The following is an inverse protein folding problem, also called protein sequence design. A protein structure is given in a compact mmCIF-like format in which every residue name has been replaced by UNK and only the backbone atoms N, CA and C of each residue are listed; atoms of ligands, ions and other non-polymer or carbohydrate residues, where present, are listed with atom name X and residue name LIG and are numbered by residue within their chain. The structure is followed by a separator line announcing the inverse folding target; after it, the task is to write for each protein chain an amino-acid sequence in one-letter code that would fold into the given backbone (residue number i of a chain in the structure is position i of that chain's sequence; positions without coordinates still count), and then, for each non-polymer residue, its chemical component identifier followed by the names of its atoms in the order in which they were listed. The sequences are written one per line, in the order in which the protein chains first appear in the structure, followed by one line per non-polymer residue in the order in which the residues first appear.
data_IF_133949996710
#
_entry.id   IF_133949996710
#
_cell.length_a   1.000
_cell.length_b   1.000
_cell.length_c   1.000
_cell.angle_alpha   90.00
_cell.angle_beta   90.00
_cell.angle_gamma   90.00
#
_symmetry.space_group_name_H-M   'P 1'
#
loop_
_entity.id
_entity.type
_entity.pdbx_description
1 polymer ?
#
# COMPACT_ATOMS: atom_id res chain seq x y z
N UNK A 1 12.95 33.66 32.36
CA UNK A 1 12.34 32.91 33.20
C UNK A 1 11.47 32.17 31.53
N UNK A 2 11.77 31.02 31.66
CA UNK A 2 11.07 29.93 30.55
C UNK A 2 10.10 29.34 31.28
N UNK A 3 8.94 29.45 30.87
CA UNK A 3 7.60 28.68 31.59
C UNK A 3 7.75 27.44 31.51
N UNK A 4 8.04 26.70 32.85
CA UNK A 4 8.03 25.33 32.84
C UNK A 4 6.69 24.65 32.38
N UNK A 5 6.09 25.56 31.66
CA UNK A 5 4.49 24.73 31.07
C UNK A 5 4.48 24.05 29.62
N UNK A 6 5.68 23.82 28.90
CA UNK A 6 5.76 22.93 27.94
C UNK A 6 6.83 21.76 28.50
N UNK A 7 7.09 21.43 29.73
CA UNK A 7 7.73 20.37 29.79
C UNK A 7 6.76 19.09 30.03
N UNK A 8 5.71 18.82 30.19
CA UNK A 8 4.79 17.40 30.67
C UNK A 8 4.38 16.81 29.08
N UNK A 9 4.23 17.35 27.92
CA UNK A 9 4.09 17.13 26.66
C UNK A 9 4.81 16.03 25.84
N UNK A 10 5.75 15.81 26.57
CA UNK A 10 7.32 15.11 25.95
C UNK A 10 7.03 13.57 26.42
N UNK A 11 6.37 12.73 26.22
CA UNK A 11 6.16 11.04 26.67
C UNK A 11 6.46 10.74 24.89
N UNK A 12 7.22 10.34 24.51
CA UNK A 12 7.58 10.04 23.23
C UNK A 12 7.09 8.79 23.69
N UNK A 13 6.18 7.48 23.08
CA UNK A 13 6.30 6.04 23.30
C UNK A 13 7.55 5.91 22.31
N UNK A 14 8.62 5.85 23.04
CA UNK A 14 9.78 4.85 21.83
C UNK A 14 9.63 3.51 22.43
N UNK A 15 9.03 3.01 21.16
CA UNK A 15 9.41 1.64 21.41
C UNK A 15 10.36 1.05 21.59
N UNK A 16 11.44 0.53 22.18
CA UNK A 16 12.80 0.22 22.10
C UNK A 16 12.80 -1.03 21.52
N UNK A 17 13.25 -0.60 20.06
CA UNK A 17 13.67 -1.53 18.99
C UNK A 17 15.13 -1.75 19.76
N UNK A 18 15.35 -2.96 19.83
CA UNK A 18 16.27 -3.22 20.27
C UNK A 18 17.20 -3.75 19.08
N UNK A 19 18.03 -3.25 18.96
CA UNK A 19 18.77 -3.66 17.30
C UNK A 19 19.92 -4.85 17.76
N UNK A 20 19.26 -5.80 17.25
CA UNK A 20 20.18 -7.08 17.07
C UNK A 20 21.13 -6.76 16.07
N UNK A 21 22.26 -6.85 16.11
CA UNK A 21 23.27 -6.69 15.25
C UNK A 21 23.86 -8.33 14.76
N UNK A 22 22.39 -9.02 13.32
CA UNK A 22 22.97 -10.38 13.26
C UNK A 22 23.70 -10.04 11.59
N UNK A 23 25.15 -10.60 11.41
CA UNK A 23 24.80 -10.21 10.14
C UNK A 23 25.03 -11.13 9.43
N UNK A 24 24.18 -10.45 7.90
CA UNK A 24 24.18 -11.21 7.18
C UNK A 24 25.49 -12.10 6.15
N UNK A 25 24.92 -13.00 5.41
CA UNK A 25 25.96 -13.66 4.70
C UNK A 25 25.89 -12.51 3.79
N UNK A 26 27.37 -12.70 3.02
CA UNK A 26 27.43 -12.10 1.68
C UNK A 26 26.86 -12.43 0.57
N UNK A 27 25.56 -11.92 -0.34
CA UNK A 27 25.02 -11.43 -1.53
C UNK A 27 25.83 -11.78 -2.76
N UNK A 28 26.36 -12.89 -3.33
CA UNK A 28 27.24 -13.02 -4.41
C UNK A 28 26.75 -11.91 -5.61
N UNK A 29 27.00 -11.28 -5.85
CA UNK A 29 26.97 -9.94 -6.81
C UNK A 29 26.39 -11.35 -8.57
N UNK A 30 25.29 -10.89 -9.13
CA UNK A 30 25.19 -11.72 -10.99
C UNK A 30 25.35 -10.49 -11.25
N UNK A 31 26.49 -10.77 -11.99
CA UNK A 31 27.18 -9.84 -13.09
C UNK A 31 26.00 -9.65 -14.36
N UNK A 32 25.08 -8.58 -14.59
CA UNK A 32 24.19 -8.46 -15.48
C UNK A 32 25.08 -7.42 -16.87
N UNK A 33 24.96 -8.82 -17.41
CA UNK A 33 25.90 -7.89 -18.92
C UNK A 33 24.64 -7.65 -19.68
N UNK A 34 24.48 -6.18 -19.46
CA UNK A 34 23.24 -5.84 -20.68
C UNK A 34 24.31 -5.15 -21.56
N UNK A 35 24.20 -5.81 -22.65
CA UNK A 35 24.41 -5.84 -24.17
C UNK A 35 23.42 -4.76 -24.60
N UNK A 36 24.14 -3.72 -24.77
CA UNK A 36 23.35 -2.09 -25.20
C UNK A 36 23.52 -2.36 -26.56
N UNK A 37 22.08 -2.45 -27.42
CA UNK A 37 21.79 -1.84 -28.82
C UNK A 37 22.01 -0.74 -29.27
N UNK A 38 22.82 -0.27 -29.53
CA UNK A 38 23.11 0.96 -30.11
C UNK A 38 22.07 1.03 -31.34
N UNK A 39 21.32 2.36 -31.16
CA UNK A 39 20.60 2.38 -32.76
C UNK A 39 21.80 3.41 -33.44
N UNK A 40 21.94 2.93 -35.03
CA UNK A 40 22.49 3.85 -36.06
C UNK A 40 21.20 4.32 -36.68
N UNK A 41 21.90 5.71 -36.30
CA UNK A 41 21.36 6.79 -37.41
C UNK A 41 21.63 6.00 -39.33
N UNK A 42 20.95 6.16 -39.62
CA UNK A 42 21.60 5.94 -41.08
C UNK A 42 21.21 7.03 -41.47
N UNK A 43 22.35 7.73 -42.27
CA UNK A 43 21.89 8.98 -43.26
C UNK A 43 21.13 9.02 -44.50
N UNK A 44 20.41 9.74 -45.19
CA UNK A 44 20.10 9.70 -46.74
C UNK A 44 21.00 9.85 -47.24
N UNK A 45 21.25 9.19 -48.34
CA UNK A 45 22.12 9.35 -49.99
C UNK A 45 22.46 8.01 -50.45
N UNK A 46 21.44 8.12 -51.87
CA UNK A 46 21.63 7.62 -53.26
C UNK A 46 22.23 5.88 -53.08
N UNK A 47 20.73 5.02 -53.21
CA UNK A 47 21.54 4.05 -54.00
C UNK A 47 19.96 3.81 -54.98
N UNK A 48 20.87 3.63 -56.54
CA UNK A 48 19.87 3.52 -57.78
C UNK A 48 19.40 2.65 -57.78
N UNK A 49 18.00 2.20 -58.48
CA UNK A 49 17.60 1.15 -58.96
C UNK A 49 18.49 0.02 -59.56
N UNK A 50 18.59 -0.67 -59.34
CA UNK A 50 18.43 -2.51 -60.08
C UNK A 50 17.66 -3.37 -59.60
N UNK A 51 16.94 -3.78 -60.72
CA UNK A 51 15.94 -4.92 -60.39
C UNK A 51 16.77 -5.95 -60.40
N UNK A 52 16.31 -6.60 -59.01
CA UNK A 52 16.40 -7.88 -58.79
C UNK A 52 15.73 -8.96 -58.25
N UNK A 53 14.77 -9.57 -58.66
CA UNK A 53 13.76 -10.24 -58.21
C UNK A 53 13.91 -11.18 -57.59
N UNK A 54 14.13 -11.40 -55.77
CA UNK A 54 14.40 -11.81 -54.78
C UNK A 54 13.05 -12.27 -54.50
N UNK A 55 12.82 -13.87 -54.99
CA UNK A 55 11.81 -14.50 -54.86
C UNK A 55 11.96 -15.11 -53.45
N UNK A 56 11.54 -14.60 -51.99
CA UNK A 56 11.49 -14.94 -50.78
C UNK A 56 10.19 -15.50 -50.60
N UNK A 57 10.38 -17.24 -51.31
CA UNK A 57 9.74 -18.10 -50.78
C UNK A 57 9.79 -18.29 -49.45
N UNK A 58 9.06 -18.20 -48.47
CA UNK A 58 9.16 -18.32 -46.60
C UNK A 58 8.13 -19.62 -46.88
N UNK A 59 7.85 -20.36 -47.67
CA UNK A 59 7.16 -21.20 -47.86
C UNK A 59 6.92 -22.64 -46.89
N UNK A 60 8.41 -22.96 -46.52
CA UNK A 60 9.14 -23.96 -45.00
C UNK A 60 8.48 -24.03 -44.23
N UNK A 61 7.66 -22.75 -43.63
CA UNK A 61 7.30 -22.81 -42.51
C UNK A 61 6.20 -23.12 -41.99
N UNK A 62 4.90 -23.47 -43.03
CA UNK A 62 3.57 -24.16 -43.43
C UNK A 62 3.97 -25.39 -42.97
N UNK A 63 4.57 -26.04 -43.96
CA UNK A 63 4.84 -27.52 -43.61
C UNK A 63 5.00 -28.21 -42.57
N UNK A 64 6.28 -27.23 -41.59
CA UNK A 64 6.05 -28.05 -40.26
C UNK A 64 5.68 -27.86 -39.84
N UNK A 65 3.93 -27.08 -39.43
CA UNK A 65 3.27 -26.56 -38.63
C UNK A 65 1.86 -27.79 -38.89
N UNK A 66 2.08 -27.37 -39.67
CA UNK A 66 0.68 -28.96 -40.29
C UNK A 66 0.85 -30.29 -40.09
N UNK A 67 2.62 -30.79 -40.37
CA UNK A 67 2.61 -31.75 -40.10
C UNK A 67 2.37 -31.93 -37.96
N UNK A 68 3.00 -30.93 -37.47
CA UNK A 68 3.08 -30.40 -35.75
C UNK A 68 1.21 -31.07 -35.88
N UNK A 69 0.76 -30.58 -36.39
CA UNK A 69 -0.78 -30.63 -36.12
C UNK A 69 -1.68 -32.01 -36.32
N UNK A 70 -1.41 -32.93 -37.52
CA UNK A 70 -1.14 -34.09 -37.77
C UNK A 70 -0.35 -34.96 -36.65
N UNK A 71 0.58 -35.14 -36.85
CA UNK A 71 1.56 -36.24 -35.52
C UNK A 71 0.99 -35.84 -34.45
N UNK A 72 1.42 -34.26 -33.85
CA UNK A 72 1.49 -34.30 -32.10
C UNK A 72 -0.29 -33.89 -31.37
N UNK A 73 -0.16 -32.42 -32.44
CA UNK A 73 -1.21 -31.72 -31.80
C UNK A 73 -3.13 -32.22 -31.49
N UNK A 74 -3.36 -33.65 -32.60
CA UNK A 74 -4.63 -34.29 -32.89
C UNK A 74 -4.48 -35.02 -30.49
N UNK A 75 -3.51 -35.54 -29.65
CA UNK A 75 -3.73 -35.47 -29.40
C UNK A 75 -4.14 -34.22 -27.90
N UNK A 76 -4.46 -33.31 -28.25
CA UNK A 76 -4.83 -31.89 -27.47
C UNK A 76 -6.50 -31.52 -28.16
N UNK A 77 -6.40 -32.19 -29.17
CA UNK A 77 -7.54 -31.66 -29.91
C UNK A 77 -9.01 -31.93 -29.05
N UNK A 78 -9.16 -32.69 -28.04
CA UNK A 78 -10.21 -32.70 -27.19
C UNK A 78 -9.36 -32.24 -25.95
N UNK A 79 -10.62 -31.55 -24.89
CA UNK A 79 -9.74 -31.27 -23.36
C UNK A 79 -9.84 -32.45 -22.53
N UNK A 80 -8.63 -32.93 -22.04
CA UNK A 80 -8.58 -34.06 -21.32
C UNK A 80 -7.88 -33.45 -20.09
N UNK A 81 -8.14 -33.98 -18.96
CA UNK A 81 -7.41 -33.59 -17.24
C UNK A 81 -5.97 -33.36 -17.71
N UNK A 82 -5.04 -32.38 -17.22
CA UNK A 82 -3.74 -32.42 -17.25
C UNK A 82 -2.65 -32.54 -18.32
N UNK A 83 -3.61 -32.41 -19.76
CA UNK A 83 -2.92 -32.62 -21.31
C UNK A 83 -2.25 -31.49 -21.18
N UNK A 84 -0.90 -31.76 -20.33
CA UNK A 84 0.29 -30.89 -21.19
C UNK A 84 0.90 -31.21 -22.18
N UNK A 85 1.57 -30.27 -23.09
CA UNK A 85 2.92 -30.71 -24.04
C UNK A 85 3.61 -31.54 -23.52
N UNK A 86 4.06 -31.28 -22.64
CA UNK A 86 5.58 -32.57 -21.57
C UNK A 86 4.96 -32.53 -19.26
N UNK A 87 5.69 -32.66 -19.25
CA UNK A 87 5.64 -33.02 -17.90
C UNK A 87 5.08 -31.69 -16.90
N UNK A 88 5.37 -30.95 -17.68
CA UNK A 88 4.97 -29.36 -17.03
C UNK A 88 4.16 -28.53 -18.21
N UNK A 89 3.25 -27.59 -17.98
CA UNK A 89 2.34 -26.31 -18.65
C UNK A 89 3.52 -25.69 -19.76
N UNK A 90 4.38 -25.54 -19.41
CA UNK A 90 5.48 -24.64 -20.44
C UNK A 90 6.76 -25.70 -20.16
N UNK A 91 7.22 -25.78 -21.26
CA UNK A 91 8.60 -27.05 -21.80
C UNK A 91 9.70 -26.01 -21.27
N UNK A 92 9.74 -24.27 -21.56
CA UNK A 92 10.51 -24.44 -21.08
C UNK A 92 10.66 -23.56 -19.71
N UNK A 93 10.23 -23.94 -18.90
CA UNK A 93 9.68 -23.15 -17.88
C UNK A 93 9.34 -24.27 -16.92
N UNK A 94 10.14 -25.67 -16.11
CA UNK A 94 10.23 -26.29 -15.34
C UNK A 94 9.67 -26.03 -14.22
N UNK A 95 10.07 -25.04 -14.10
CA UNK A 95 9.57 -24.13 -12.20
C UNK A 95 8.09 -23.91 -12.15
N UNK A 96 7.51 -23.76 -12.98
CA UNK A 96 6.22 -23.12 -13.24
C UNK A 96 4.86 -24.56 -13.67
N UNK A 97 4.79 -24.94 -11.86
CA UNK A 97 4.20 -25.92 -11.54
C UNK A 97 2.77 -25.50 -10.81
N UNK A 98 1.94 -25.53 -11.52
CA UNK A 98 0.42 -24.83 -10.98
C UNK A 98 0.11 -25.77 -9.68
N UNK A 99 -0.05 -25.87 -8.73
CA UNK A 99 -0.80 -26.98 -7.87
C UNK A 99 -2.55 -26.33 -7.87
N UNK A 100 -2.88 -27.95 -7.95
CA UNK A 100 -4.07 -27.96 -8.37
C UNK A 100 -5.58 -27.27 -7.73
N UNK A 101 -6.70 -26.98 -8.62
CA UNK A 101 -7.47 -26.19 -7.70
C UNK A 101 -8.04 -26.58 -6.49
N UNK A 102 -8.62 -25.88 -5.75
CA UNK A 102 -9.74 -26.60 -5.04
C UNK A 102 -10.64 -27.10 -5.46
N UNK A 103 -11.27 -28.21 -5.04
CA UNK A 103 -13.16 -28.91 -5.78
C UNK A 103 -14.01 -27.60 -5.20
N UNK A 104 -14.96 -27.87 -5.87
CA UNK A 104 -16.52 -26.78 -5.89
C UNK A 104 -17.00 -27.28 -4.44
N UNK A 105 -16.74 -28.54 -4.31
CA UNK A 105 -17.60 -29.32 -3.22
C UNK A 105 -17.28 -28.77 -1.83
N UNK A 106 -15.14 -28.71 -1.88
CA UNK A 106 -14.95 -28.40 -0.75
C UNK A 106 -15.18 -26.89 -0.28
N UNK A 107 -15.00 -25.93 -1.23
CA UNK A 107 -15.87 -24.92 -1.28
C UNK A 107 -16.78 -24.33 -0.76
N UNK A 108 -17.54 -24.90 -1.17
CA UNK A 108 -19.02 -25.49 -0.46
C UNK A 108 -19.39 -25.53 1.08
N UNK A 109 -18.54 -26.55 1.28
CA UNK A 109 -18.56 -27.38 2.40
C UNK A 109 -17.81 -26.40 3.59
N UNK A 110 -16.99 -25.77 3.06
CA UNK A 110 -16.10 -24.47 4.42
C UNK A 110 -17.07 -23.16 4.21
N UNK A 111 -18.03 -22.76 3.57
CA UNK A 111 -18.82 -22.02 3.53
C UNK A 111 -20.00 -22.31 4.22
N UNK A 112 -20.39 -23.44 4.23
CA UNK A 112 -21.41 -23.88 5.12
C UNK A 112 -21.06 -24.18 6.56
N UNK A 113 -19.91 -24.43 6.91
CA UNK A 113 -19.66 -24.83 8.22
C UNK A 113 -19.24 -23.19 8.69
N UNK A 114 -18.78 -22.35 8.31
CA UNK A 114 -18.50 -20.88 8.24
C UNK A 114 -20.03 -20.14 8.71
N UNK A 115 -20.93 -20.65 7.86
CA UNK A 115 -22.36 -20.18 8.03
C UNK A 115 -22.69 -20.90 9.22
N UNK A 116 -22.98 -21.72 9.45
CA UNK A 116 -23.15 -21.90 10.61
C UNK A 116 -22.69 -22.17 11.71
N UNK A 117 -21.11 -21.33 12.33
CA UNK A 117 -20.76 -20.94 13.44
C UNK A 117 -20.05 -20.15 13.06
N UNK A 118 -19.68 -18.76 12.91
CA UNK A 118 -18.61 -18.01 12.21
C UNK A 118 -17.93 -17.70 13.56
N UNK A 119 -18.18 -17.83 14.95
CA UNK A 119 -17.03 -18.31 16.19
C UNK A 119 -16.44 -19.38 16.14
N UNK A 120 -16.98 -20.88 16.37
CA UNK A 120 -16.67 -22.16 15.97
C UNK A 120 -15.60 -21.78 14.94
N UNK A 121 -16.00 -21.54 13.51
CA UNK A 121 -15.89 -22.11 12.12
C UNK A 121 -14.66 -20.91 12.12
N UNK A 122 -14.38 -19.95 12.56
CA UNK A 122 -13.17 -18.72 12.23
C UNK A 122 -12.49 -18.74 10.92
N UNK A 123 -12.31 -18.29 9.88
CA UNK A 123 -11.51 -18.11 8.74
C UNK A 123 -10.10 -18.90 8.78
N UNK A 124 -9.15 -18.38 10.28
CA UNK A 124 -8.46 -18.78 10.72
C UNK A 124 -8.26 -20.49 11.30
N UNK A 125 -9.55 -20.80 11.96
CA UNK A 125 -9.70 -22.40 11.93
C UNK A 125 -9.97 -23.05 10.83
N UNK A 126 -10.71 -22.32 10.20
CA UNK A 126 -10.78 -23.23 8.54
C UNK A 126 -9.51 -23.43 7.75
N UNK A 127 -8.47 -22.93 7.94
CA UNK A 127 -7.25 -22.24 7.14
C UNK A 127 -6.59 -23.57 7.73
N UNK A 128 -6.66 -23.63 9.54
CA UNK A 128 -5.57 -24.85 9.80
C UNK A 128 -6.48 -25.76 9.52
N UNK A 129 -7.87 -26.27 9.41
CA UNK A 129 -8.05 -27.37 9.22
C UNK A 129 -7.91 -28.03 7.58
N UNK A 130 -8.17 -26.83 7.15
CA UNK A 130 -7.91 -27.42 5.73
C UNK A 130 -7.06 -27.29 4.88
N UNK A 131 -5.74 -26.81 5.65
CA UNK A 131 -4.43 -26.29 5.37
C UNK A 131 -4.34 -25.49 3.94
N UNK A 132 -5.54 -24.43 3.96
CA UNK A 132 -5.32 -23.35 2.99
C UNK A 132 -4.84 -21.98 3.65
N UNK A 133 -3.98 -20.62 2.97
CA UNK A 133 -3.57 -19.88 3.38
C UNK A 133 -4.81 -18.84 3.86
N UNK A 134 -5.07 -18.22 4.73
CA UNK A 134 -5.98 -17.67 5.45
C UNK A 134 -6.86 -16.51 4.20
N UNK A 135 -6.09 -15.81 3.85
CA UNK A 135 -6.42 -15.53 2.25
C UNK A 135 -7.59 -16.17 1.58
N UNK A 136 -6.72 -17.71 0.93
CA UNK A 136 -7.42 -18.29 -0.07
C UNK A 136 -9.29 -18.49 0.75
N UNK A 137 -8.53 -18.75 1.81
CA UNK A 137 -10.11 -19.32 3.16
C UNK A 137 -11.14 -17.62 2.43
N UNK A 138 -10.63 -16.57 3.00
CA UNK A 138 -11.36 -15.25 2.79
C UNK A 138 -11.61 -15.24 1.45
N UNK A 139 -10.99 -15.50 0.34
CA UNK A 139 -11.26 -15.06 -1.05
C UNK A 139 -12.66 -16.31 -1.18
N UNK A 140 -12.47 -17.55 -0.70
CA UNK A 140 -13.45 -18.62 -0.82
C UNK A 140 -14.92 -18.07 -0.52
N UNK A 141 -14.78 -17.60 0.84
CA UNK A 141 -16.16 -17.37 1.70
C UNK A 141 -16.79 -16.08 0.51
N UNK A 142 -15.90 -15.00 0.83
CA UNK A 142 -16.78 -13.73 -0.03
C UNK A 142 -16.94 -14.33 -1.35
N UNK A 143 -16.65 -15.25 -2.23
CA UNK A 143 -16.89 -15.35 -4.23
C UNK A 143 -18.46 -16.27 -3.44
N UNK A 144 -18.48 -17.08 -2.83
CA UNK A 144 -19.17 -17.92 -2.47
C UNK A 144 -20.29 -17.33 -1.69
N UNK A 145 -20.69 -16.12 -1.22
CA UNK A 145 -21.42 -15.10 -0.63
C UNK A 145 -21.95 -14.60 -1.93
N UNK A 146 -20.76 -14.08 -2.96
CA UNK A 146 -21.40 -13.39 -4.14
C UNK A 146 -22.16 -14.45 -5.04
N UNK A 147 -21.64 -15.76 -5.10
CA UNK A 147 -22.39 -16.83 -6.12
C UNK A 147 -24.39 -16.94 -5.66
N UNK A 148 -23.93 -17.28 -4.01
CA UNK A 148 -25.67 -16.62 -3.90
C UNK A 148 -26.37 -15.90 -4.00
N UNK A 149 -25.53 -14.74 -3.99
CA UNK A 149 -26.41 -13.40 -4.48
C UNK A 149 -26.99 -13.20 -5.87
N UNK A 150 -25.65 -13.81 -6.52
CA UNK A 150 -26.03 -13.98 -8.36
C UNK A 150 -27.51 -15.30 -8.83
N UNK A 151 -27.26 -16.04 -7.90
CA UNK A 151 -28.80 -17.11 -7.74
C UNK A 151 -29.87 -16.32 -8.03
N UNK A 152 -29.90 -15.04 -7.42
CA UNK A 152 -31.51 -14.74 -7.24
C UNK A 152 -31.55 -14.39 -8.48
N UNK A 153 -30.96 -13.53 -9.23
CA UNK A 153 -31.12 -12.59 -10.70
C UNK A 153 -29.92 -13.14 -11.69
N UNK A 154 -29.51 -14.33 -12.05
CA UNK A 154 -28.68 -14.38 -13.16
C UNK A 154 -28.69 -16.22 -13.41
N UNK A 155 -28.70 -16.89 -14.13
CA UNK A 155 -28.48 -18.21 -14.34
C UNK A 155 -26.72 -18.57 -14.39
N UNK A 156 -26.20 -19.31 -13.35
CA UNK A 156 -24.79 -19.69 -13.18
C UNK A 156 -24.33 -20.84 -14.25
N UNK A 157 -23.27 -20.51 -14.72
CA UNK A 157 -22.32 -21.72 -15.71
C UNK A 157 -21.61 -22.89 -14.65
N UNK A 158 -22.82 -23.43 -14.32
CA UNK A 158 -22.38 -24.70 -13.70
C UNK A 158 -21.80 -26.01 -14.45
N UNK A 159 -22.06 -26.30 -15.67
CA UNK A 159 -21.72 -26.83 -16.44
C UNK A 159 -19.93 -26.44 -16.67
N UNK A 160 -19.62 -25.46 -16.88
CA UNK A 160 -18.22 -24.85 -17.84
C UNK A 160 -17.56 -24.93 -16.38
N UNK A 161 -17.85 -24.40 -14.93
CA UNK A 161 -17.06 -25.11 -14.13
C UNK A 161 -16.74 -26.34 -13.65
N UNK A 162 -18.24 -27.44 -14.12
CA UNK A 162 -17.55 -28.52 -14.04
C UNK A 162 -16.49 -29.42 -15.06
N UNK A 163 -16.51 -28.76 -15.79
CA UNK A 163 -15.40 -28.95 -17.24
C UNK A 163 -14.31 -28.37 -16.85
N UNK A 164 -13.83 -27.48 -15.94
CA UNK A 164 -13.03 -26.84 -15.85
C UNK A 164 -12.16 -27.50 -14.94
N UNK A 165 -12.96 -28.07 -13.64
CA UNK A 165 -12.72 -28.69 -12.39
C UNK A 165 -12.28 -30.04 -12.80
N UNK A 166 -12.93 -30.70 -13.50
CA UNK A 166 -12.15 -31.98 -14.35
C UNK A 166 -10.64 -31.29 -14.90
N UNK A 167 -10.53 -30.51 -15.79
CA UNK A 167 -9.64 -30.53 -16.81
C UNK A 167 -8.20 -30.30 -16.06
N UNK A 168 -8.50 -29.64 -14.82
CA UNK A 168 -7.62 -28.72 -13.80
C UNK A 168 -7.07 -30.18 -12.77
N UNK A 169 -7.96 -30.76 -12.56
CA UNK A 169 -7.59 -32.14 -11.86
C UNK A 169 -7.64 -31.35 -10.21
N UNK A 170 -9.17 -30.46 -10.30
CA UNK A 170 -9.70 -29.76 -8.74
C UNK A 170 -9.20 -31.07 -7.28
N UNK A 171 -8.35 -30.84 -6.58
CA UNK A 171 -8.70 -31.38 -5.66
C UNK A 171 -9.42 -31.04 -4.25
N UNK A 172 -9.54 -32.20 -3.40
CA UNK A 172 -10.37 -32.37 -2.27
C UNK A 172 -9.38 -32.36 -1.07
N UNK A 173 -8.69 -31.64 -0.69
CA UNK A 173 -8.39 -31.64 0.37
C UNK A 173 -9.07 -32.39 1.93
N UNK A 174 -8.52 -33.32 2.40
CA UNK A 174 -8.44 -34.14 3.01
C UNK A 174 -8.89 -33.15 4.29
N UNK A 175 -9.37 -33.28 5.15
CA UNK A 175 -8.77 -32.58 6.60
C UNK A 175 -7.93 -33.36 7.50
N UNK A 176 -6.81 -33.14 7.50
CA UNK A 176 -5.67 -33.57 8.26
C UNK A 176 -6.02 -33.05 9.89
N UNK A 177 -5.78 -34.11 10.43
CA UNK A 177 -5.59 -34.16 11.98
C UNK A 177 -3.72 -34.05 12.03
N UNK A 178 -3.70 -32.75 12.14
CA UNK A 178 -2.57 -32.33 12.11
C UNK A 178 -1.38 -33.62 12.74
N UNK A 179 -0.97 -33.52 11.31
CA UNK A 179 0.95 -34.00 11.68
C UNK A 179 1.60 -33.19 11.12
N UNK A 180 2.58 -33.32 11.72
CA UNK A 180 3.90 -31.88 11.80
C UNK A 180 4.33 -32.10 10.50
N UNK A 181 4.76 -33.40 9.85
CA UNK A 181 5.60 -33.82 8.52
C UNK A 181 4.66 -33.21 7.30
N UNK A 182 3.57 -33.14 7.10
CA UNK A 182 2.57 -32.51 5.90
C UNK A 182 4.03 -31.36 5.29
N UNK A 183 4.39 -31.63 3.85
CA UNK A 183 5.49 -30.63 3.18
C UNK A 183 4.29 -29.32 3.15
N UNK A 184 3.71 -28.59 3.83
CA UNK A 184 2.94 -27.70 3.22
C UNK A 184 3.26 -25.87 4.62
N UNK A 185 4.45 -26.45 4.84
CA UNK A 185 4.97 -25.53 5.60
C UNK A 185 5.19 -23.86 5.22
N UNK A 186 5.18 -24.02 3.93
CA UNK A 186 4.85 -23.11 3.12
C UNK A 186 3.62 -22.11 3.58
N UNK A 187 2.85 -22.78 3.51
CA UNK A 187 1.22 -22.09 3.93
C UNK A 187 1.48 -20.75 5.06
N UNK A 188 2.05 -21.71 6.19
CA UNK A 188 2.19 -20.79 7.26
C UNK A 188 2.89 -19.53 7.22
N UNK A 189 4.25 -19.97 6.53
CA UNK A 189 5.28 -19.22 6.68
C UNK A 189 4.58 -17.57 5.61
N UNK A 190 4.14 -17.74 4.66
CA UNK A 190 3.24 -16.98 4.00
C UNK A 190 2.08 -16.26 4.50
N UNK A 191 1.43 -16.64 5.80
CA UNK A 191 0.33 -16.10 6.30
C UNK A 191 0.96 -15.39 7.55
N UNK A 192 2.18 -15.51 7.94
CA UNK A 192 3.13 -14.95 9.01
C UNK A 192 4.06 -13.70 8.58
N UNK A 193 4.93 -14.48 7.01
CA UNK A 193 5.32 -13.08 6.24
C UNK A 193 4.07 -11.67 5.90
N UNK A 194 3.02 -11.86 5.68
CA UNK A 194 2.33 -11.04 5.53
C UNK A 194 1.69 -10.25 6.50
N UNK A 195 1.58 -11.13 7.56
CA UNK A 195 0.98 -10.11 9.08
C UNK A 195 2.28 -9.49 9.84
N UNK A 196 3.36 -9.59 9.30
CA UNK A 196 4.92 -8.98 9.81
C UNK A 196 4.69 -7.69 8.33
N UNK A 197 4.42 -7.71 7.36
CA UNK A 197 4.27 -6.51 6.50
C UNK A 197 3.10 -5.90 6.67
N UNK A 198 1.80 -6.10 7.81
CA UNK A 198 1.13 -5.60 7.73
C UNK A 198 -0.14 -4.23 6.30
N UNK A 199 -0.16 -5.61 5.55
CA UNK A 199 -0.71 -4.93 4.50
C UNK A 199 -2.09 -4.83 4.43
N UNK A 200 -2.31 -5.20 5.43
CA UNK A 200 -4.29 -5.12 6.18
C UNK A 200 -4.76 -3.60 5.73
N UNK A 201 -4.12 -2.47 5.02
CA UNK A 201 -5.02 -1.93 4.79
C UNK A 201 -6.21 -1.87 3.12
N UNK A 202 -5.55 -3.09 2.61
CA UNK A 202 -6.48 -3.68 1.46
C UNK A 202 -7.11 -4.29 1.89
N UNK A 203 -6.90 -5.09 3.38
CA UNK A 203 -8.29 -5.65 3.71
C UNK A 203 -9.60 -5.21 4.44
N UNK A 204 -9.51 -3.83 5.00
CA UNK A 204 -9.95 -2.65 5.48
C UNK A 204 -10.65 -2.05 4.10
N UNK A 205 -10.65 -2.11 2.74
CA UNK A 205 -10.79 -1.48 1.78
C UNK A 205 -11.99 -2.99 1.29
N UNK A 206 -11.80 -3.94 1.20
CA UNK A 206 -12.27 -4.49 0.86
C UNK A 206 -13.48 -5.12 1.40
N UNK A 207 -13.32 -5.06 2.86
CA UNK A 207 -14.66 -5.43 4.41
C UNK A 207 -15.42 -4.05 3.99
N UNK A 208 -15.26 -2.81 3.45
CA UNK A 208 -15.95 -2.12 3.23
C UNK A 208 -16.63 -1.83 2.25
N UNK A 209 -16.16 -2.73 1.15
CA UNK A 209 -16.58 -2.95 -0.35
C UNK A 209 -18.08 -3.99 -0.11
N UNK A 210 -17.70 -4.42 0.60
CA UNK A 210 -18.92 -5.91 0.89
C UNK A 210 -19.95 -5.68 1.80
N UNK A 211 -19.45 -5.15 2.95
CA UNK A 211 -20.44 -5.33 4.41
C UNK A 211 -20.77 -3.68 4.42
N UNK A 212 -21.15 -2.68 3.46
CA UNK A 212 -22.09 -1.42 3.38
C UNK A 212 -22.58 -1.99 1.97
N UNK A 213 -24.00 -2.22 2.60
CA UNK A 213 -25.15 -2.02 1.40
C UNK A 213 -24.57 -0.27 1.48
N UNK A 214 -24.83 0.04 0.10
CA UNK A 214 -25.26 1.38 0.32
C UNK A 214 -26.18 1.49 -0.04
N UNK A 215 -27.09 2.03 0.68
CA UNK A 215 -28.40 2.49 0.73
C UNK A 215 -28.86 3.11 -0.61
N UNK A 216 -29.52 2.98 -1.58
CA UNK A 216 -29.48 3.80 -2.86
C UNK A 216 -30.07 5.24 -2.21
N UNK A 217 -30.81 5.32 -1.02
CA UNK A 217 -31.30 6.65 -0.22
C UNK A 217 -30.22 8.02 -0.52
N UNK A 218 -28.96 7.94 -0.63
CA UNK A 218 -27.92 8.11 -0.23
C UNK A 218 -27.99 8.94 1.30
N UNK A 219 -28.49 8.09 1.84
CA UNK A 219 -28.11 8.22 3.73
C UNK A 219 -26.50 7.84 3.99
N UNK A 220 -25.72 7.99 4.71
CA UNK A 220 -24.51 7.86 4.81
C UNK A 220 -24.45 6.52 5.80
N UNK A 221 -23.03 6.03 5.14
CA UNK A 221 -23.48 4.08 5.11
C UNK A 221 -23.01 4.18 6.62
N UNK A 222 -23.77 3.03 7.45
CA UNK A 222 -23.09 2.77 9.12
C UNK A 222 -22.18 1.99 9.05
N UNK A 223 -21.14 2.57 9.28
CA UNK A 223 -19.90 2.17 9.88
C UNK A 223 -19.80 1.58 11.05
N UNK A 224 -18.83 0.30 11.37
CA UNK A 224 -18.93 -0.33 12.26
C UNK A 224 -18.48 0.51 13.60
N UNK A 225 -18.60 0.29 14.67
CA UNK A 225 -18.26 1.39 15.90
C UNK A 225 -16.50 2.22 16.06
N UNK A 226 -16.02 0.54 15.23
CA UNK A 226 -14.26 0.93 15.60
C UNK A 226 -14.01 1.47 14.76
N UNK A 227 -14.29 1.70 13.44
CA UNK A 227 -14.28 2.92 12.39
C UNK A 227 -14.65 4.55 12.70
N UNK A 228 -15.98 4.83 13.55
CA UNK A 228 -15.88 5.71 14.02
C UNK A 228 -15.72 6.25 14.79
N UNK A 229 -14.71 5.69 15.79
CA UNK A 229 -13.92 5.94 16.95
C UNK A 229 -12.69 6.07 16.33
N UNK A 230 -12.11 5.35 15.24
CA UNK A 230 -10.63 5.93 14.12
C UNK A 230 -10.60 7.16 13.90
N UNK A 231 -12.15 7.46 13.13
CA UNK A 231 -12.25 8.49 12.76
C UNK A 231 -12.60 9.67 13.70
N UNK A 232 -13.12 9.60 14.99
CA UNK A 232 -12.81 10.55 16.14
C UNK A 232 -11.77 11.11 16.40
N UNK A 233 -10.51 9.93 16.82
CA UNK A 233 -9.78 9.82 16.96
C UNK A 233 -8.74 10.77 16.37
N UNK A 234 -8.85 10.55 15.23
CA UNK A 234 -8.12 11.24 13.32
C UNK A 234 -8.42 12.66 14.10
N UNK A 235 -9.79 12.96 14.01
CA UNK A 235 -10.55 14.66 14.09
C UNK A 235 -9.74 15.38 15.48
N UNK A 236 -9.89 14.27 16.51
CA UNK A 236 -9.35 14.93 17.83
C UNK A 236 -8.25 15.03 17.22
N UNK A 237 -6.82 14.39 17.33
CA UNK A 237 -5.25 14.29 16.53
C UNK A 237 -5.37 15.77 15.68
N UNK A 238 -6.08 16.16 14.89
CA UNK A 238 -6.51 16.84 13.75
C UNK A 238 -6.29 18.05 14.77
N UNK A 239 -7.40 18.65 15.56
CA UNK A 239 -8.28 19.56 16.15
C UNK A 239 -6.55 20.32 17.45
N UNK A 240 -6.03 19.00 17.90
CA UNK A 240 -4.85 19.24 18.74
C UNK A 240 -3.48 19.60 18.60
N UNK A 241 -3.44 19.26 17.00
CA UNK A 241 -2.29 19.55 16.17
C UNK A 241 -2.64 21.27 15.86
N UNK A 242 -3.66 21.80 15.55
CA UNK A 242 -4.22 22.81 15.15
C UNK A 242 -4.29 23.54 16.50
N UNK A 243 -4.53 23.48 17.43
CA UNK A 243 -4.53 24.43 18.69
C UNK A 243 -3.22 23.98 19.30
N UNK A 244 -2.51 23.38 18.89
CA UNK A 244 -1.13 23.37 19.08
C UNK A 244 0.25 24.40 18.50
N UNK A 245 -0.60 24.39 17.03
CA UNK A 245 0.15 24.99 16.13
C UNK A 245 -0.71 26.91 16.22
N UNK A 246 -1.27 27.02 16.83
CA UNK A 246 -2.20 27.77 17.23
C UNK A 246 -1.66 28.49 18.62
N UNK A 247 -0.84 27.89 19.33
CA UNK A 247 -0.37 28.29 20.25
C UNK A 247 0.76 29.51 20.57
N UNK A 248 0.60 30.98 21.13
CA UNK A 248 1.15 32.08 20.92
C UNK A 248 2.77 32.23 20.87
N UNK A 249 3.31 31.01 21.60
CA UNK A 249 4.43 31.14 21.62
C UNK A 249 5.69 30.80 20.49
N UNK A 250 4.49 29.79 19.45
CA UNK A 250 5.26 29.51 18.23
C UNK A 250 4.76 30.34 17.40
N UNK A 251 3.49 31.14 17.31
CA UNK A 251 3.27 32.35 16.25
C UNK A 251 3.23 33.59 17.41
N UNK A 252 3.89 34.63 17.57
CA UNK A 252 3.80 35.23 18.55
C UNK A 252 3.28 36.25 17.56
N UNK A 253 1.62 37.08 18.05
CA UNK A 253 1.49 38.34 17.15
C UNK A 253 1.90 39.23 17.50
N UNK A 254 2.19 40.15 16.14
CA UNK A 254 2.55 41.52 16.28
C UNK A 254 1.15 42.33 16.34
N UNK A 255 1.59 42.91 17.50
CA UNK A 255 0.17 43.88 17.82
C UNK A 255 0.08 44.85 16.77
N UNK A 256 -1.81 45.35 16.69
CA UNK A 256 -1.51 46.05 15.53
C UNK A 256 -1.26 47.67 15.71
N UNK A 257 -0.81 48.19 14.70
CA UNK A 257 -0.29 49.93 14.59
C UNK A 257 -1.46 50.82 14.33
N UNK A 258 -1.25 51.97 13.93
CA UNK A 258 -2.53 52.99 13.75
C UNK A 258 -2.18 52.97 11.91
N UNK A 259 -1.05 52.10 11.38
CA UNK A 259 -1.14 52.15 10.07
C UNK A 259 -1.23 50.41 9.55
N UNK A 260 -1.49 49.95 10.73
CA UNK A 260 -1.04 48.22 10.11
C UNK A 260 -2.40 47.69 10.79
N UNK A 261 -3.94 47.11 10.37
CA UNK A 261 -4.58 46.58 11.25
C UNK A 261 -4.81 44.99 10.43
N UNK A 262 -4.94 44.23 11.31
CA UNK A 262 -5.05 42.46 10.80
C UNK A 262 -6.30 42.57 10.46
N UNK A 263 -7.63 41.98 9.40
CA UNK A 263 -8.10 41.42 9.16
C UNK A 263 -8.63 40.66 10.06
N UNK A 264 -9.77 40.72 10.79
CA UNK A 264 -10.45 39.33 11.90
C UNK A 264 -11.00 38.80 11.31
N UNK A 265 -11.60 38.37 10.20
CA UNK A 265 -11.91 36.96 9.42
C UNK A 265 -10.95 36.44 8.57
N UNK A 266 -11.00 35.54 8.61
CA UNK A 266 -10.11 34.39 7.98
C UNK A 266 -9.87 34.11 6.53
N UNK A 267 -11.33 34.46 6.02
CA UNK A 267 -11.43 34.96 4.59
C UNK A 267 -11.44 36.41 4.42
N UNK A 268 -10.97 37.30 3.51
CA UNK A 268 -11.39 38.51 3.08
C UNK A 268 -11.66 38.31 1.45
N UNK A 269 -12.86 38.62 1.25
CA UNK A 269 -13.57 38.55 -0.61
C UNK A 269 -13.40 40.30 -0.98
N UNK A 270 -12.46 40.20 -1.86
CA UNK A 270 -12.09 41.87 -2.67
C UNK A 270 -13.05 41.54 -4.00
N UNK A 271 -13.94 42.65 -4.15
CA UNK A 271 -15.00 42.63 -5.34
C UNK A 271 -14.50 43.89 -5.61
N UNK A 272 -14.16 44.30 -7.17
CA UNK A 272 -13.56 45.53 -7.77
C UNK A 272 -14.94 45.22 -9.13
N UNK A 273 -15.75 46.28 -9.49
CA UNK A 273 -16.57 45.99 -10.42
C UNK A 273 -15.11 46.06 -11.86
N UNK A 274 -15.41 44.88 -12.71
CA UNK A 274 -14.90 45.15 -13.94
C UNK A 274 -13.61 43.87 -14.10
N UNK A 275 -13.47 43.29 -12.43
CA UNK A 275 -12.51 42.00 -12.48
C UNK A 275 -13.08 40.93 -11.06
N UNK A 276 -12.43 40.09 -11.52
CA UNK A 276 -13.35 38.62 -11.04
C UNK A 276 -12.92 39.12 -9.26
N UNK A 277 -13.81 38.72 -8.83
CA UNK A 277 -13.51 38.60 -6.97
C UNK A 277 -12.25 38.16 -6.38
N UNK A 278 -11.63 38.21 -5.57
CA UNK A 278 -9.97 37.97 -5.15
C UNK A 278 -10.60 37.43 -3.71
N UNK A 279 -10.40 36.31 -3.62
CA UNK A 279 -10.83 35.76 -1.97
C UNK A 279 -9.29 35.20 -1.45
N UNK A 280 -8.83 36.12 -0.69
CA UNK A 280 -8.01 35.96 0.48
C UNK A 280 -7.90 34.91 1.51
N UNK A 281 -7.79 33.63 1.56
CA UNK A 281 -7.58 32.62 2.59
C UNK A 281 -6.58 33.10 3.45
N UNK A 282 -6.17 33.35 4.72
CA UNK A 282 -5.82 33.01 5.46
C UNK A 282 -5.05 31.74 6.10
N UNK A 283 -4.13 31.25 5.58
CA UNK A 283 -3.94 29.78 5.78
C UNK A 283 -3.15 29.83 7.38
N UNK A 284 -2.65 30.66 8.10
CA UNK A 284 -2.15 30.55 9.31
C UNK A 284 -1.06 29.90 9.57
N UNK A 285 -1.07 29.34 10.54
CA UNK A 285 -0.40 28.22 10.68
C UNK A 285 -0.02 26.55 10.17
N UNK A 286 -1.47 26.60 9.04
CA UNK A 286 -1.31 25.50 8.50
C UNK A 286 0.05 24.76 8.21
N UNK A 287 0.62 25.24 7.58
CA UNK A 287 2.11 24.91 6.65
C UNK A 287 3.30 25.28 7.27
N UNK A 288 2.92 25.32 8.68
CA UNK A 288 4.28 25.28 9.98
C UNK A 288 4.81 23.81 9.78
N UNK A 289 6.16 23.61 10.11
CA UNK A 289 6.46 22.44 10.66
C UNK A 289 6.96 23.24 12.19
N UNK A 290 6.30 22.27 13.23
CA UNK A 290 6.36 22.50 14.76
C UNK A 290 8.21 22.31 14.97
N UNK A 291 8.95 21.35 14.62
CA UNK A 291 9.93 21.27 14.91
C UNK A 291 11.01 21.66 14.80
N UNK A 292 10.91 22.35 13.33
CA UNK A 292 11.47 23.28 13.29
C UNK A 292 11.60 24.68 14.14
N UNK A 293 9.99 24.94 13.74
CA UNK A 293 9.57 26.55 14.78
C UNK A 293 10.08 26.21 16.14
N UNK A 294 10.35 25.03 16.95
CA UNK A 294 11.07 24.91 18.27
C UNK A 294 12.37 25.07 18.44
N UNK A 295 13.14 24.55 17.28
CA UNK A 295 14.20 24.68 16.63
C UNK A 295 14.57 25.96 16.70
N UNK A 296 13.97 27.05 16.03
CA UNK A 296 14.41 28.08 15.71
C UNK A 296 14.58 29.01 17.03
N UNK A 297 13.23 28.38 17.99
CA UNK A 297 12.72 29.88 18.72
C UNK A 297 14.22 29.24 20.06
N UNK A 298 14.61 28.34 20.31
CA UNK A 298 15.41 27.64 21.11
C UNK A 298 16.64 28.49 20.76
N UNK A 299 17.30 28.23 19.51
CA UNK A 299 18.19 29.25 18.69
C UNK A 299 18.58 30.31 19.41
N UNK A 300 17.05 31.11 19.30
CA UNK A 300 17.04 32.38 19.32
C UNK A 300 17.25 32.69 20.48
N UNK A 301 16.76 31.57 21.53
CA UNK A 301 17.05 31.93 22.77
C UNK A 301 18.26 31.87 23.71
N UNK A 302 19.49 31.03 22.89
CA UNK A 302 20.67 30.78 23.48
C UNK A 302 21.36 32.36 22.61
N UNK A 303 21.29 32.74 21.40
CA UNK A 303 21.85 34.14 20.73
C UNK A 303 21.06 35.05 21.78
N UNK A 304 20.23 35.11 22.30
CA UNK A 304 19.82 36.17 22.66
C UNK A 304 20.57 36.15 24.64
N UNK A 305 20.70 35.11 25.19
CA UNK A 305 21.45 34.79 26.32
C UNK A 305 22.76 35.35 25.99
N UNK A 306 23.60 35.02 25.19
CA UNK A 306 24.87 35.10 24.47
C UNK A 306 25.07 36.86 24.36
N UNK A 307 24.35 37.45 23.56
CA UNK A 307 24.39 38.75 23.68
C UNK A 307 24.29 39.48 24.97
N UNK A 308 23.02 38.92 26.49
CA UNK A 308 23.11 39.61 27.16
C UNK A 308 24.28 39.91 27.90
N UNK A 309 25.28 38.24 27.70
CA UNK A 309 26.04 38.19 28.61
C UNK A 309 27.61 39.15 27.97
N UNK A 310 27.73 39.48 26.88
CA UNK A 310 28.66 39.71 26.08
C UNK A 310 28.38 41.83 26.60
N UNK A 311 27.34 41.98 26.62
CA UNK A 311 26.94 43.34 27.53
C UNK A 311 27.31 43.48 28.46
N UNK A 312 26.89 42.93 29.66
CA UNK A 312 27.32 42.66 30.55
C UNK A 312 28.61 42.98 30.99
N UNK A 313 29.57 42.28 30.30
CA UNK A 313 30.81 41.91 29.97
C UNK A 313 31.69 43.23 29.59
N UNK A 314 31.03 43.70 28.69
CA UNK A 314 31.40 45.32 27.98
C UNK A 314 30.97 45.94 29.32
N UNK A 315 30.04 46.35 29.56
CA UNK A 315 29.52 47.34 30.85
C UNK A 315 30.50 47.40 32.21
N UNK A 316 30.89 46.28 32.17
CA UNK A 316 31.77 46.11 33.63
C UNK A 316 33.18 46.20 33.09
N UNK A 317 33.76 45.76 31.89
CA UNK A 317 34.92 46.23 31.39
C UNK A 317 35.51 47.95 31.26
N UNK A 318 33.70 48.42 30.41
CA UNK A 318 34.11 50.19 30.88
C UNK A 318 34.32 50.86 31.69
N UNK A 319 33.67 49.92 33.29
CA UNK A 319 33.70 50.29 34.49
C UNK A 319 34.93 50.59 35.00
N UNK A 320 35.74 49.53 34.58
CA UNK A 320 37.29 49.05 35.29
C UNK A 320 38.30 50.14 34.63
N UNK A 321 37.63 50.43 33.55
CA UNK A 321 38.59 51.26 32.72
C UNK A 321 38.40 52.74 32.81
N UNK A 322 37.60 53.07 33.42
CA UNK A 322 37.41 54.46 34.08
C UNK A 322 38.12 55.06 35.52
N UNK A 323 38.83 54.37 36.32
CA UNK A 323 38.74 54.60 37.55
C UNK A 323 40.25 54.23 37.62
N UNK A 324 41.48 54.76 36.72
CA UNK A 324 42.55 55.17 36.65
C UNK A 324 43.08 56.38 36.19
N UNK A 325 42.34 57.46 36.71
CA UNK A 325 42.58 58.60 36.16
C UNK A 325 41.96 59.45 37.36
N UNK A 326 42.66 59.21 38.35
CA UNK A 326 42.51 60.35 39.68
C UNK A 326 43.82 61.02 40.59
#
# INVERSE_FOLDING_TARGET
MFSHQLAPLFRPTLCVARSAARRLPAHRALSSTSRLLSATNITEADIDNDDDNFDFSDSNETETFQQFLDEVAWRYRNAEPQNWLGNTPFPMNPSFRPPPPISDSQREAMYREFMSDPEGNSVRVLSQRYNLSIKRVDAILRLKGMERDWRQGKQLQTGFQAGMERLLGATTHRATNMQRDDPRFDVHEADILEQDENRDASRQRYQRLYWESVAENGAEPIVPGSLEHAHEKALQYAKRTEEFKAHPELMPRVPDTEFMTRPSSKIIRLEREGRPSLEFVDVGSKFMDINDRIRRIAASGRRAKHRQTVKVAKKQFSRSSGSFSS
#
